data_IF_273301426210
#
_entry.id   IF_273301426210
#
_cell.length_a   1.000
_cell.length_b   1.000
_cell.length_c   1.000
_cell.angle_alpha   90.00
_cell.angle_beta   90.00
_cell.angle_gamma   90.00
#
_symmetry.space_group_name_H-M   'P 1'
#
loop_
_entity.id
_entity.type
_entity.pdbx_description
1 polymer ?
#
# COMPACT_ATOMS: atom_id res chain seq x y z
N UNK A 1 14.99 1.69 -6.97
CA UNK A 1 14.14 1.28 -6.38
C UNK A 1 14.56 0.14 -5.02
N UNK A 2 13.48 0.44 -4.01
CA UNK A 2 13.80 -1.07 -2.75
C UNK A 2 14.31 -2.19 -3.51
N UNK A 3 14.87 -2.76 -2.75
CA UNK A 3 15.24 -4.35 -3.15
C UNK A 3 13.85 -5.09 -2.47
N UNK A 4 12.68 -5.40 -3.37
CA UNK A 4 12.12 -6.37 -2.46
C UNK A 4 10.30 -6.44 -3.15
N UNK A 5 9.76 -6.99 -2.56
CA UNK A 5 8.21 -6.74 -2.93
C UNK A 5 7.71 -6.23 -1.59
N UNK A 6 6.70 -4.38 -2.01
CA UNK A 6 6.14 -3.92 -0.78
C UNK A 6 4.33 -4.32 -1.27
N UNK A 7 3.46 -4.11 -0.68
CA UNK A 7 2.19 -3.80 -1.17
C UNK A 7 2.20 -1.85 -1.52
N UNK A 8 0.93 -1.87 -2.38
CA UNK A 8 0.89 -0.44 -2.49
C UNK A 8 0.59 0.38 -1.54
N UNK A 9 0.69 1.72 -1.55
CA UNK A 9 0.42 2.48 -0.79
C UNK A 9 1.19 3.96 -1.01
N UNK A 10 0.95 4.87 -0.47
CA UNK A 10 1.85 6.34 -0.16
C UNK A 10 1.58 7.33 0.57
N UNK A 11 1.82 8.34 0.67
CA UNK A 11 1.86 9.56 1.39
C UNK A 11 0.33 10.03 1.61
N UNK A 12 -0.52 10.11 2.97
CA UNK A 12 -1.70 10.99 2.89
C UNK A 12 -1.50 12.44 2.38
N UNK A 13 -2.69 12.89 1.63
CA UNK A 13 -2.46 13.84 1.33
C UNK A 13 -3.61 14.78 1.57
N UNK A 14 -3.43 16.22 2.09
CA UNK A 14 -4.61 17.05 2.59
C UNK A 14 -5.75 17.10 1.57
N UNK A 15 -7.31 17.04 2.01
CA UNK A 15 -7.77 16.90 3.49
C UNK A 15 -8.32 15.33 3.28
N UNK A 16 -7.60 14.45 2.94
CA UNK A 16 -8.10 13.18 2.54
C UNK A 16 -7.83 12.27 4.35
N UNK A 17 -8.52 11.58 4.68
CA UNK A 17 -8.28 10.81 6.00
C UNK A 17 -7.53 9.78 5.37
N UNK A 18 -7.06 8.79 6.04
CA UNK A 18 -6.11 7.86 6.23
C UNK A 18 -6.32 6.80 5.04
N UNK A 19 -7.41 6.40 5.29
CA UNK A 19 -8.21 5.40 4.88
C UNK A 19 -8.40 5.61 2.98
N UNK A 20 -9.12 6.89 2.95
CA UNK A 20 -9.16 7.27 1.54
C UNK A 20 -7.50 7.11 0.86
N UNK A 21 -6.33 7.65 1.48
CA UNK A 21 -5.69 7.43 0.80
C UNK A 21 -5.18 6.14 0.54
N UNK A 22 -5.17 5.07 1.45
CA UNK A 22 -4.82 4.06 1.21
C UNK A 22 -5.90 3.08 -0.10
N UNK A 23 -7.26 4.28 -0.35
CA UNK A 23 -8.19 3.16 -1.33
C UNK A 23 -7.54 4.31 -2.51
N UNK A 24 -7.10 5.51 -2.19
CA UNK A 24 -6.38 6.55 -3.63
C UNK A 24 -5.06 5.35 -4.23
N UNK A 25 -4.75 5.42 -3.06
CA UNK A 25 -2.87 5.04 -3.53
C UNK A 25 -3.12 3.67 -4.00
N UNK A 26 -3.97 3.01 -3.49
CA UNK A 26 -4.03 1.10 -4.18
C UNK A 26 -4.31 1.66 -5.71
N UNK A 27 -5.67 2.59 -5.71
CA UNK A 27 -6.01 2.69 -7.12
C UNK A 27 -5.13 3.15 -8.31
N UNK A 28 -4.40 4.16 -7.97
CA UNK A 28 -3.16 4.84 -8.50
C UNK A 28 -2.31 3.92 -9.29
N UNK A 29 -1.30 3.17 -8.23
CA UNK A 29 -0.64 2.38 -8.45
C UNK A 29 -1.04 0.98 -8.82
N UNK A 30 -2.47 0.31 -8.71
CA UNK A 30 -2.56 -1.28 -9.57
C UNK A 30 -3.93 -0.82 -9.82
N UNK A 31 -4.65 0.22 -10.21
CA UNK A 31 -5.75 0.03 -10.76
C UNK A 31 -6.83 -0.59 -10.34
N UNK A 32 -6.64 -1.29 -9.00
CA UNK A 32 -8.05 -1.65 -8.50
C UNK A 32 -8.50 -0.65 -7.55
N UNK A 33 -9.93 -1.14 -7.62
CA UNK A 33 -10.42 -0.30 -6.47
C UNK A 33 -10.81 -1.18 -5.42
N UNK A 34 -10.37 -0.69 -4.24
CA UNK A 34 -10.57 -2.02 -3.24
C UNK A 34 -11.63 -1.09 -1.86
N UNK A 35 -12.49 -2.13 -0.87
CA UNK A 35 -13.24 -1.52 -0.22
C UNK A 35 -13.46 -2.62 0.74
N UNK A 36 -14.41 -2.17 2.15
CA UNK A 36 -14.53 -3.54 3.09
C UNK A 36 -12.88 -3.46 3.89
N UNK A 37 -12.12 -2.16 4.20
CA UNK A 37 -10.68 -1.74 4.54
C UNK A 37 -10.83 -2.34 6.40
N UNK A 38 -9.90 -3.70 6.63
CA UNK A 38 -9.69 -3.82 7.82
C UNK A 38 -7.77 -3.02 8.21
N UNK A 39 -8.31 -2.45 9.11
CA UNK A 39 -6.91 -2.07 10.24
C UNK A 39 -6.08 -3.01 10.19
N UNK A 40 -4.91 -3.55 10.33
CA UNK A 40 -4.37 -4.52 10.67
C UNK A 40 -2.68 -4.51 11.72
N UNK A 41 -2.56 -2.77 11.76
CA UNK A 41 -1.66 -2.11 12.25
C UNK A 41 -0.75 -0.89 12.41
N UNK A 42 -0.02 -0.53 13.06
CA UNK A 42 0.75 0.72 12.99
C UNK A 42 2.09 0.26 12.80
N UNK A 43 2.52 0.28 12.11
CA UNK A 43 4.21 0.69 11.96
C UNK A 43 4.78 1.90 12.09
N UNK A 44 5.91 2.12 12.62
CA UNK A 44 6.70 3.97 12.56
C UNK A 44 7.98 3.54 12.57
N UNK A 45 8.73 4.32 12.11
CA UNK A 45 10.04 4.96 11.55
C UNK A 45 10.41 6.06 12.18
N UNK A 46 10.89 6.53 13.10
CA UNK A 46 11.78 7.84 13.27
C UNK A 46 13.09 7.84 13.04
N UNK A 47 13.30 9.18 11.95
CA UNK A 47 14.01 9.80 11.04
C UNK A 47 15.17 10.59 11.85
N UNK A 48 15.47 10.59 12.80
CA UNK A 48 16.43 12.05 13.62
C UNK A 48 17.04 12.55 12.41
N UNK A 49 17.92 12.08 11.40
CA UNK A 49 18.51 13.04 11.19
C UNK A 49 17.71 13.73 9.87
N UNK A 50 16.65 13.04 9.62
CA UNK A 50 15.93 14.33 8.66
C UNK A 50 14.49 14.93 9.26
N UNK A 51 14.58 14.90 10.86
CA UNK A 51 14.01 15.46 11.73
C UNK A 51 12.04 14.86 11.53
N UNK A 52 11.92 13.88 11.51
CA UNK A 52 10.63 13.34 10.73
C UNK A 52 10.23 11.92 11.75
N UNK A 53 9.05 11.36 11.06
CA UNK A 53 8.70 10.59 11.80
C UNK A 53 7.43 9.84 10.90
N UNK A 54 7.90 8.76 10.56
CA UNK A 54 6.97 7.84 9.55
C UNK A 54 5.93 6.89 10.28
N UNK A 55 4.87 7.05 10.12
CA UNK A 55 3.82 5.89 10.36
C UNK A 55 2.73 5.47 9.44
N UNK A 56 2.85 4.48 9.04
CA UNK A 56 2.81 3.60 7.97
C UNK A 56 0.92 3.03 8.85
N UNK A 57 0.03 3.12 7.84
CA UNK A 57 -1.27 2.70 8.78
C UNK A 57 -1.32 1.21 7.65
N UNK A 58 -1.43 -0.02 8.43
CA UNK A 58 -1.53 -1.12 7.80
C UNK A 58 -3.21 -1.37 7.45
N UNK A 59 -3.34 -2.11 6.21
CA UNK A 59 -4.92 -2.21 6.13
C UNK A 59 -4.78 -3.67 5.08
N UNK A 60 -5.93 -4.35 5.28
CA UNK A 60 -5.96 -5.40 4.39
C UNK A 60 -7.80 -5.87 3.94
N UNK A 61 -7.42 -6.01 2.58
CA UNK A 61 -9.13 -6.58 2.34
C UNK A 61 -8.75 -7.63 1.61
N UNK A 62 -10.07 -8.33 0.98
CA UNK A 62 -10.16 -9.52 -0.22
C UNK A 62 -11.35 -8.84 -1.00
N UNK A 63 -11.98 -7.66 -0.73
CA UNK A 63 -12.82 -7.01 -1.25
C UNK A 63 -12.12 -5.93 -2.60
N UNK A 64 -12.02 -6.28 -3.98
CA UNK A 64 -11.77 -5.55 -5.00
C UNK A 64 -12.28 -5.81 -6.31
N UNK A 65 -12.11 -4.15 -7.03
CA UNK A 65 -12.78 -4.70 -8.77
C UNK A 65 -12.09 -4.30 -9.35
N UNK A 66 -11.61 -4.13 -10.98
CA UNK A 66 -11.14 -3.47 -12.29
C UNK A 66 -10.01 -4.71 -12.09
N UNK A 67 -9.11 -4.07 -13.11
CA UNK A 67 -7.67 -5.05 -13.40
C UNK A 67 -6.87 -4.43 -13.02
N UNK A 68 -5.68 -4.55 -12.96
CA UNK A 68 -4.67 -4.62 -12.73
C UNK A 68 -3.62 -4.07 -14.06
N UNK A 69 -3.17 -2.68 -13.64
CA UNK A 69 -2.24 -2.09 -14.47
C UNK A 69 -1.17 -2.61 -15.54
N UNK A 70 -1.21 -2.27 -16.92
CA UNK A 70 0.00 -3.15 -17.67
C UNK A 70 0.86 -2.51 -17.40
N UNK A 71 1.32 -1.09 -17.17
CA UNK A 71 2.32 0.12 -17.21
C UNK A 71 2.34 0.40 -15.80
N UNK A 72 2.14 -0.26 -14.36
CA UNK A 72 2.35 0.27 -13.34
C UNK A 72 3.45 0.86 -12.95
N UNK A 73 3.18 2.53 -11.77
CA UNK A 73 4.26 3.59 -11.76
C UNK A 73 5.46 3.09 -10.59
N UNK A 74 5.36 2.14 -10.01
CA UNK A 74 5.84 1.74 -8.87
C UNK A 74 6.65 0.70 -8.94
N UNK A 75 6.67 -0.01 -10.10
CA UNK A 75 7.30 -1.41 -10.56
C UNK A 75 6.03 -2.62 -10.95
N UNK A 76 6.70 -3.82 -11.09
CA UNK A 76 5.59 -5.35 -11.93
C UNK A 76 4.59 -5.30 -10.40
N UNK A 77 3.00 -5.68 -10.91
CA UNK A 77 2.75 -6.14 -9.97
C UNK A 77 2.32 -7.17 -10.51
N UNK A 78 2.43 -8.20 -9.22
CA UNK A 78 2.16 -9.41 -9.04
C UNK A 78 1.19 -10.61 -8.21
N UNK A 79 0.23 -11.13 -8.47
CA UNK A 79 -0.30 -12.02 -7.18
C UNK A 79 0.49 -12.90 -6.90
N UNK A 80 0.98 -13.28 -5.12
CA UNK A 80 1.30 -13.79 -5.53
C UNK A 80 0.61 -14.78 -3.86
N UNK A 81 0.59 -16.23 -3.89
CA UNK A 81 0.03 -16.55 -3.07
C UNK A 81 0.74 -16.48 -1.14
N UNK A 82 -0.32 -16.49 -0.35
CA UNK A 82 0.42 -16.04 1.31
C UNK A 82 1.41 -16.86 1.63
N UNK A 83 1.13 -17.95 1.33
CA UNK A 83 2.10 -19.29 1.30
C UNK A 83 3.71 -18.83 0.39
N UNK A 84 4.01 -18.47 -0.31
CA UNK A 84 5.10 -17.88 -1.07
C UNK A 84 5.42 -16.64 -0.54
N UNK A 85 4.52 -16.01 -0.27
CA UNK A 85 5.07 -14.21 0.06
C UNK A 85 5.42 -14.58 1.46
N UNK A 86 5.09 -15.25 2.44
CA UNK A 86 6.00 -15.54 3.87
C UNK A 86 7.00 -16.60 3.92
N UNK A 87 7.84 -16.65 2.96
CA UNK A 87 9.45 -17.15 2.44
C UNK A 87 10.17 -16.51 1.21
N UNK A 88 9.63 -15.18 1.24
CA UNK A 88 10.24 -13.71 0.28
C UNK A 88 11.38 -13.27 1.47
#
# INVERSE_FOLDING_TARGET
>A
GFPGYIAPGGKVDFPESIVQAAIREVKEETGLLVSNLTFKGLDEYVNPKGNVRYMVFNYWTDSFEGELLLNPPEGELLWIPINTALKL
#
